data_IF_653628093465
#
_entry.id   IF_653628093465
#
_cell.length_a   1.000
_cell.length_b   1.000
_cell.length_c   1.000
_cell.angle_alpha   90.00
_cell.angle_beta   90.00
_cell.angle_gamma   90.00
#
_symmetry.space_group_name_H-M   'P 1'
#
loop_
_entity.id
_entity.type
_entity.pdbx_description
1 polymer ?
#
# COMPACT_ATOMS: atom_id res chain seq x y z
N UNK A 1 61.53 -40.26 4.27
CA UNK A 1 60.83 -39.19 3.94
C UNK A 1 59.33 -39.38 4.02
N UNK A 2 59.30 -39.25 5.16
CA UNK A 2 57.51 -39.26 5.88
C UNK A 2 56.87 -38.09 5.01
N UNK A 3 55.85 -38.01 4.27
CA UNK A 3 54.41 -37.19 3.53
C UNK A 3 53.66 -36.79 4.82
N UNK A 4 53.58 -35.50 5.38
CA UNK A 4 52.67 -35.65 6.04
C UNK A 4 51.12 -34.66 5.58
N UNK A 5 50.70 -35.38 5.24
CA UNK A 5 49.35 -34.99 4.84
C UNK A 5 48.50 -33.90 5.85
N UNK A 6 48.41 -33.13 5.66
CA UNK A 6 47.27 -31.72 6.26
C UNK A 6 45.81 -31.90 5.77
N UNK A 7 44.84 -33.03 6.21
CA UNK A 7 43.44 -32.64 6.12
C UNK A 7 42.96 -31.26 6.43
N UNK A 8 42.20 -30.54 5.89
CA UNK A 8 42.32 -29.40 6.28
C UNK A 8 40.79 -29.44 6.27
N UNK A 9 39.84 -29.77 7.52
CA UNK A 9 38.67 -29.86 7.63
C UNK A 9 37.54 -28.74 7.31
N UNK A 10 37.47 -27.90 6.10
CA UNK A 10 36.26 -26.89 6.22
C UNK A 10 35.10 -27.22 6.40
N UNK A 11 34.80 -26.95 7.82
CA UNK A 11 33.64 -26.79 8.28
C UNK A 11 32.76 -25.81 8.07
N UNK A 12 32.03 -26.52 6.90
CA UNK A 12 30.87 -24.81 6.12
C UNK A 12 29.79 -24.94 7.69
N UNK A 13 30.18 -24.00 8.10
CA UNK A 13 29.07 -23.29 9.04
C UNK A 13 27.88 -22.77 7.77
N UNK A 14 26.90 -23.62 7.21
CA UNK A 14 25.61 -23.32 6.70
C UNK A 14 24.80 -22.63 8.00
N UNK A 15 25.00 -21.17 8.12
CA UNK A 15 24.09 -20.67 8.68
C UNK A 15 22.70 -20.85 7.47
N UNK A 16 21.98 -21.90 8.18
CA UNK A 16 20.62 -21.09 7.58
C UNK A 16 20.24 -20.12 8.11
N UNK A 17 20.07 -19.12 6.89
CA UNK A 17 19.47 -17.91 7.02
C UNK A 17 18.24 -18.78 6.71
N UNK A 18 17.32 -18.11 7.68
CA UNK A 18 15.74 -18.39 7.79
C UNK A 18 15.46 -17.27 6.38
N UNK A 19 15.21 -17.01 5.51
CA UNK A 19 14.76 -16.34 4.45
C UNK A 19 13.70 -15.53 4.70
N UNK A 20 13.99 -14.73 5.19
CA UNK A 20 12.95 -13.16 5.86
C UNK A 20 11.80 -12.95 4.61
N UNK A 21 11.16 -13.70 5.72
CA UNK A 21 9.38 -14.01 4.87
C UNK A 21 9.19 -12.68 4.64
N UNK A 22 8.99 -11.98 3.01
CA UNK A 22 8.15 -10.81 2.84
C UNK A 22 7.34 -10.83 2.76
N UNK A 23 6.79 -9.34 3.35
CA UNK A 23 5.47 -8.67 4.03
C UNK A 23 4.10 -9.19 3.21
N UNK A 24 5.10 -9.19 1.41
CA UNK A 24 3.39 -9.51 0.40
C UNK A 24 3.37 -10.96 0.45
N UNK A 25 4.21 -12.16 1.01
CA UNK A 25 3.74 -13.61 1.19
C UNK A 25 2.64 -13.91 2.40
N UNK A 26 2.52 -12.65 2.99
CA UNK A 26 1.42 -12.87 3.99
C UNK A 26 -0.01 -12.57 3.62
N UNK A 27 0.03 -11.69 2.30
CA UNK A 27 -1.10 -11.14 1.69
C UNK A 27 -1.90 -12.74 1.06
N UNK A 28 -3.70 -12.74 1.60
CA UNK A 28 -4.18 -14.00 1.53
C UNK A 28 -4.54 -13.68 -0.21
N UNK A 29 -4.34 -14.70 -0.61
CA UNK A 29 -4.38 -14.98 -2.48
C UNK A 29 -5.86 -14.91 -2.73
N UNK A 30 -6.99 -14.30 -1.91
CA UNK A 30 -8.22 -13.99 -2.71
C UNK A 30 -8.26 -12.28 -1.72
N UNK A 31 -7.22 -11.73 -1.84
CA UNK A 31 -7.18 -10.37 -1.74
C UNK A 31 -8.06 -9.33 -2.65
N UNK A 32 -8.72 -8.35 -2.47
CA UNK A 32 -9.33 -7.87 -3.48
C UNK A 32 -8.85 -6.18 -3.56
N UNK A 33 -7.72 -5.68 -2.94
CA UNK A 33 -6.99 -4.41 -2.54
C UNK A 33 -5.70 -4.41 -2.02
N UNK A 34 -4.65 -4.62 -2.94
CA UNK A 34 -3.39 -4.45 -2.00
C UNK A 34 -2.47 -3.52 -2.42
N UNK A 35 -2.00 -2.95 -1.51
CA UNK A 35 -0.99 -1.67 -1.64
C UNK A 35 0.18 -1.90 -0.87
N UNK A 36 1.22 -1.43 -1.60
CA UNK A 36 2.62 -1.12 -0.90
C UNK A 36 3.37 -0.15 -0.82
N UNK A 37 3.84 0.33 0.58
CA UNK A 37 4.68 1.67 0.34
C UNK A 37 6.03 1.40 0.45
N UNK A 38 7.25 1.89 0.30
CA UNK A 38 8.67 1.68 0.74
C UNK A 38 9.11 2.49 1.36
N UNK A 39 8.80 2.78 2.72
CA UNK A 39 9.67 3.95 3.55
C UNK A 39 10.77 4.04 3.63
N UNK A 40 11.79 2.89 3.13
CA UNK A 40 12.84 3.04 3.31
C UNK A 40 13.38 4.03 2.02
N UNK A 41 12.64 3.84 0.98
CA UNK A 41 12.93 4.65 -0.22
C UNK A 41 12.17 5.83 -0.62
N UNK A 42 11.69 6.35 0.98
CA UNK A 42 11.04 7.36 1.00
C UNK A 42 11.69 8.57 2.13
N UNK A 43 12.43 7.90 2.96
CA UNK A 43 13.03 8.21 4.38
C UNK A 43 13.90 9.34 3.28
N UNK A 44 15.19 9.74 2.43
CA UNK A 44 15.93 10.04 1.59
C UNK A 44 14.87 11.07 0.61
N UNK A 45 13.86 10.64 0.43
CA UNK A 45 13.36 11.87 -0.50
C UNK A 45 12.50 12.94 -0.04
N UNK A 46 13.44 14.43 -0.47
CA UNK A 46 12.87 15.97 -0.07
C UNK A 46 11.73 15.97 -0.98
N UNK A 47 10.83 14.70 -1.75
CA UNK A 47 9.40 15.14 -2.20
C UNK A 47 8.38 14.68 -1.00
N UNK A 48 8.96 13.41 -0.38
CA UNK A 48 8.01 12.93 0.95
C UNK A 48 8.70 13.27 2.26
N UNK A 49 9.35 13.86 2.58
CA UNK A 49 10.00 14.90 4.05
C UNK A 49 8.54 15.36 4.36
N UNK A 50 8.00 16.08 3.42
CA UNK A 50 6.37 17.05 3.43
C UNK A 50 5.59 15.91 3.80
N UNK A 51 5.53 15.16 3.53
CA UNK A 51 4.50 13.89 3.75
C UNK A 51 4.45 13.39 5.53
N UNK A 52 5.80 13.25 5.36
CA UNK A 52 6.21 12.50 7.04
C UNK A 52 5.47 14.12 8.37
N UNK A 53 6.24 15.37 7.89
CA UNK A 53 5.77 16.36 8.48
C UNK A 53 4.28 16.26 9.53
N UNK A 54 3.20 15.79 8.72
CA UNK A 54 2.16 15.75 9.05
C UNK A 54 1.36 14.98 9.49
N UNK A 55 2.56 13.76 9.61
CA UNK A 55 1.87 12.61 10.72
C UNK A 55 0.82 12.44 11.88
N UNK A 56 1.19 13.94 12.49
CA UNK A 56 0.02 14.42 14.07
C UNK A 56 -0.81 14.13 13.53
N UNK A 57 -1.57 14.06 12.44
CA UNK A 57 -3.15 14.07 11.66
C UNK A 57 -3.66 12.90 11.54
N UNK A 58 -2.72 11.57 12.03
CA UNK A 58 -2.86 9.96 11.93
C UNK A 58 -3.83 9.62 12.97
N UNK A 59 -3.63 10.27 13.99
CA UNK A 59 -5.06 9.97 14.74
C UNK A 59 -5.31 11.16 15.67
N UNK A 60 -6.68 11.60 15.71
CA UNK A 60 -7.89 12.95 15.93
C UNK A 60 -7.42 12.74 17.45
N UNK A 61 -6.84 12.34 18.32
CA UNK A 61 -6.37 12.50 20.01
C UNK A 61 -4.98 12.61 20.25
N UNK A 62 -3.99 11.95 18.92
CA UNK A 62 -2.24 11.74 19.24
C UNK A 62 -2.15 10.58 20.20
N UNK A 63 -3.33 9.38 20.21
CA UNK A 63 -3.14 8.79 20.99
C UNK A 63 -2.16 7.81 20.53
N UNK A 64 -2.04 8.12 18.79
CA UNK A 64 -0.92 7.07 18.02
C UNK A 64 0.55 7.59 18.72
N UNK A 65 0.81 8.87 18.37
CA UNK A 65 2.33 9.13 18.86
C UNK A 65 2.36 9.03 20.48
N UNK A 66 2.23 9.00 21.24
CA UNK A 66 1.64 8.49 22.79
C UNK A 66 1.85 6.98 22.49
N UNK A 67 1.45 6.02 22.13
CA UNK A 67 1.84 4.73 22.00
C UNK A 67 3.09 4.88 21.21
N UNK A 68 3.37 5.09 20.02
CA UNK A 68 4.94 5.04 19.10
C UNK A 68 5.88 5.65 19.80
N UNK A 69 6.14 6.46 20.87
CA UNK A 69 6.95 7.04 22.00
C UNK A 69 6.99 6.36 22.88
N UNK A 70 5.81 5.59 23.61
CA UNK A 70 6.34 4.92 24.95
C UNK A 70 6.94 3.22 24.06
N UNK A 71 6.10 2.74 22.95
CA UNK A 71 6.38 1.93 22.47
C UNK A 71 8.32 1.63 22.14
N UNK A 72 8.59 3.48 21.73
CA UNK A 72 10.21 3.48 21.55
C UNK A 72 10.08 3.45 19.83
N UNK A 73 8.80 3.50 19.22
CA UNK A 73 9.17 3.28 17.51
C UNK A 73 8.75 3.79 16.98
N UNK A 74 9.48 4.55 15.64
CA UNK A 74 9.64 5.93 15.00
C UNK A 74 9.49 5.10 13.44
N UNK A 75 8.26 5.28 12.94
CA UNK A 75 7.90 4.51 11.82
C UNK A 75 8.87 4.80 10.84
N UNK A 76 9.15 6.39 10.65
CA UNK A 76 9.81 6.53 10.05
C UNK A 76 11.56 6.45 9.89
N UNK A 77 12.06 5.36 10.38
CA UNK A 77 12.96 5.11 10.94
C UNK A 77 13.16 3.83 10.68
N UNK A 78 12.21 3.29 11.99
CA UNK A 78 12.33 1.54 12.04
C UNK A 78 11.34 0.32 10.80
N UNK A 79 10.02 1.36 10.59
CA UNK A 79 9.65 0.58 9.70
C UNK A 79 10.24 1.03 7.87
N UNK A 80 10.27 -0.46 7.37
CA UNK A 80 11.19 -0.44 5.56
C UNK A 80 10.62 -0.08 5.20
N UNK A 81 8.94 -1.26 4.59
CA UNK A 81 8.18 -1.87 4.13
C UNK A 81 6.60 -1.45 4.69
N UNK A 82 5.46 -1.60 3.95
CA UNK A 82 4.24 -1.55 4.60
C UNK A 82 3.50 -2.51 3.34
N UNK A 83 2.81 -3.45 3.86
CA UNK A 83 1.75 -3.91 3.02
C UNK A 83 0.14 -3.82 3.61
N UNK A 84 -0.63 -3.29 2.50
CA UNK A 84 -1.70 -3.10 3.36
C UNK A 84 -2.96 -3.89 2.01
N UNK A 85 -3.38 -5.07 2.66
CA UNK A 85 -4.53 -5.95 1.97
C UNK A 85 -5.45 -5.99 2.22
N UNK A 86 -7.15 -5.90 1.44
CA UNK A 86 -8.19 -6.24 2.14
C UNK A 86 -8.71 -7.51 1.28
N UNK A 87 -9.32 -8.01 1.99
CA UNK A 87 -10.18 -9.60 1.52
C UNK A 87 -11.38 -9.58 1.85
N UNK A 88 -12.56 -10.67 1.24
CA UNK A 88 -13.92 -10.60 1.80
C UNK A 88 -13.54 -11.44 3.27
N UNK A 89 -14.47 -11.29 4.34
CA UNK A 89 -14.43 -12.01 5.51
C UNK A 89 -14.92 -13.27 5.11
N UNK A 90 -16.02 -13.30 4.48
CA UNK A 90 -16.93 -14.54 4.02
C UNK A 90 -17.14 -14.54 2.30
N UNK A 91 -17.17 -15.19 1.71
CA UNK A 91 -17.72 -15.61 0.17
C UNK A 91 -18.30 -15.07 -0.02
N UNK A 92 -19.54 -14.71 0.83
CA UNK A 92 -21.06 -13.72 0.87
C UNK A 92 -21.53 -12.73 1.61
N UNK A 93 -20.39 -12.36 2.33
CA UNK A 93 -20.71 -11.64 3.11
C UNK A 93 -20.05 -9.82 2.83
N UNK A 94 -20.84 -8.42 3.38
CA UNK A 94 -20.43 -7.36 2.69
C UNK A 94 -18.89 -6.96 3.97
N UNK A 95 -18.53 -8.05 4.60
CA UNK A 95 -17.68 -7.47 6.22
C UNK A 95 -16.35 -7.58 4.58
N UNK A 96 -15.01 -6.91 5.43
CA UNK A 96 -13.71 -6.49 4.88
C UNK A 96 -12.94 -7.09 5.71
N UNK A 97 -11.87 -8.43 5.39
CA UNK A 97 -10.73 -8.50 6.48
C UNK A 97 -9.76 -7.61 5.94
N UNK A 98 -9.31 -6.95 7.15
CA UNK A 98 -8.06 -6.00 6.66
C UNK A 98 -6.98 -6.23 7.10
N UNK A 99 -5.61 -6.95 6.70
CA UNK A 99 -4.37 -7.56 6.94
C UNK A 99 -3.13 -5.87 6.49
N UNK A 100 -2.40 -5.46 7.58
CA UNK A 100 -1.13 -4.41 7.23
C UNK A 100 -0.25 -5.63 7.80
N UNK A 101 1.19 -6.03 6.82
CA UNK A 101 2.32 -6.25 7.24
C UNK A 101 3.24 -4.99 7.14
N UNK A 102 4.00 -5.48 8.21
CA UNK A 102 5.19 -4.12 8.53
C UNK A 102 6.32 -4.90 8.33
N UNK A 103 7.33 -4.58 7.23
CA UNK A 103 8.45 -5.49 7.39
C UNK A 103 9.89 -3.99 8.20
N UNK A 104 10.60 -4.13 8.87
CA UNK A 104 11.60 -3.19 9.77
C UNK A 104 12.21 -3.25 10.80
N UNK A 105 12.53 -3.10 12.03
CA UNK A 105 12.96 -3.34 12.68
C UNK A 105 12.23 -3.06 14.15
N UNK A 106 12.24 -3.78 15.04
CA UNK A 106 10.86 -3.74 16.10
C UNK A 106 11.64 -4.32 17.30
N UNK A 107 11.37 -3.71 18.21
CA UNK A 107 11.69 -3.92 19.54
C UNK A 107 10.07 -4.84 20.49
N UNK A 108 10.32 -5.86 20.07
CA UNK A 108 9.11 -7.06 20.41
C UNK A 108 8.37 -6.78 21.70
N UNK A 109 9.77 -6.73 22.86
CA UNK A 109 9.31 -6.46 24.16
C UNK A 109 9.19 -5.04 24.30
N UNK A 110 9.36 -4.39 23.73
CA UNK A 110 9.05 -2.75 24.28
C UNK A 110 7.42 -2.63 23.78
N UNK A 111 7.32 -3.13 22.54
CA UNK A 111 6.05 -3.26 21.80
C UNK A 111 4.84 -3.78 22.48
N UNK A 112 5.26 -5.35 22.85
CA UNK A 112 4.37 -5.79 23.52
C UNK A 112 3.89 -5.30 24.95
N UNK A 113 4.80 -4.65 25.91
CA UNK A 113 4.59 -4.27 26.98
C UNK A 113 3.19 -2.57 27.24
N UNK A 114 4.29 -2.05 25.95
CA UNK A 114 3.18 -0.70 25.58
C UNK A 114 1.55 -1.35 25.51
N UNK A 115 1.38 -2.39 24.56
CA UNK A 115 0.08 -2.95 24.22
C UNK A 115 -0.79 -3.19 25.49
N UNK A 116 0.19 -4.38 26.87
CA UNK A 116 -0.71 -4.70 27.38
C UNK A 116 -0.48 -3.66 28.53
N UNK A 117 0.05 -2.58 28.63
CA UNK A 117 -0.26 -1.58 29.62
C UNK A 117 -1.40 -0.78 29.26
N UNK A 118 -1.85 -0.56 27.54
CA UNK A 118 -2.67 -0.26 27.15
C UNK A 118 -3.87 -1.55 27.11
N UNK A 119 -4.08 -2.11 27.82
CA UNK A 119 -5.32 -2.78 28.02
C UNK A 119 -5.53 -4.23 26.98
N UNK A 120 -4.43 -4.47 25.69
CA UNK A 120 -4.64 -5.29 25.21
C UNK A 120 -4.12 -6.42 25.81
N UNK A 121 -5.20 -7.68 25.38
CA UNK A 121 -5.03 -8.98 25.84
C UNK A 121 -4.26 -9.99 24.76
N UNK A 122 -3.44 -10.60 25.41
CA UNK A 122 -2.65 -11.47 25.26
C UNK A 122 -3.47 -13.21 24.63
N UNK A 123 -3.48 -13.63 23.15
CA UNK A 123 -4.15 -14.68 22.71
C UNK A 123 -2.79 -15.42 21.99
N UNK A 124 -3.52 -17.11 22.36
CA UNK A 124 -2.08 -17.65 21.66
C UNK A 124 -3.26 -18.52 20.41
N UNK A 125 -2.75 -18.53 19.21
CA UNK A 125 -3.51 -19.99 18.39
C UNK A 125 -1.97 -20.38 17.87
N UNK A 126 -2.87 -21.93 16.91
CA UNK A 126 -1.75 -23.07 16.91
C UNK A 126 -0.45 -21.96 16.34
N UNK A 127 -0.54 -21.39 15.39
CA UNK A 127 0.59 -20.66 14.69
C UNK A 127 1.11 -19.17 15.49
N UNK A 128 0.86 -19.41 16.40
CA UNK A 128 1.89 -17.99 17.23
C UNK A 128 1.02 -16.99 18.52
N UNK A 129 1.76 -16.48 18.45
CA UNK A 129 0.78 -15.31 19.72
C UNK A 129 0.64 -14.09 19.01
N UNK A 130 -0.71 -13.41 19.38
CA UNK A 130 -1.26 -12.08 19.44
C UNK A 130 -1.50 -11.70 20.18
N UNK A 131 -2.02 -10.43 20.30
CA UNK A 131 -2.91 -8.88 20.93
C UNK A 131 -4.15 -9.06 20.61
N UNK A 132 -5.21 -9.02 21.15
CA UNK A 132 -6.42 -8.12 21.03
C UNK A 132 -6.57 -7.13 21.51
N UNK A 133 -6.63 -5.87 21.09
CA UNK A 133 -6.84 -3.93 21.14
C UNK A 133 -8.12 -4.26 21.69
N UNK A 134 -7.98 -3.37 23.04
CA UNK A 134 -9.24 -2.90 24.21
C UNK A 134 -10.22 -1.96 22.72
N UNK A 135 -11.78 -2.16 23.18
CA UNK A 135 -12.35 -1.53 22.69
C UNK A 135 -12.28 -1.07 20.36
N UNK A 136 -11.81 -2.14 20.24
CA UNK A 136 -12.12 -1.86 19.10
C UNK A 136 -13.28 -2.79 18.14
N UNK A 137 -14.37 -1.83 17.65
CA UNK A 137 -15.45 -2.46 17.22
C UNK A 137 -15.11 -3.75 16.30
N UNK A 138 -14.09 -3.75 15.52
CA UNK A 138 -13.63 -5.05 14.64
C UNK A 138 -12.62 -6.38 15.15
N UNK A 139 -12.59 -6.05 16.84
CA UNK A 139 -11.60 -6.94 17.31
C UNK A 139 -10.33 -6.86 16.50
N UNK A 140 -9.65 -5.39 16.35
CA UNK A 140 -8.49 -5.25 16.34
C UNK A 140 -7.33 -6.03 16.50
N UNK A 141 -6.55 -6.81 16.31
CA UNK A 141 -4.95 -7.44 16.58
C UNK A 141 -3.92 -7.21 16.00
N UNK A 142 -3.11 -7.39 16.71
CA UNK A 142 -1.05 -7.10 16.38
C UNK A 142 -0.75 -8.58 16.74
N UNK A 143 0.03 -8.73 15.58
CA UNK A 143 0.84 -9.77 16.00
C UNK A 143 2.48 -9.83 15.72
N UNK A 144 3.63 -10.00 16.58
CA UNK A 144 5.07 -9.71 16.01
C UNK A 144 5.87 -11.62 16.06
N UNK A 145 5.87 -11.31 14.64
CA UNK A 145 6.39 -13.06 14.93
C UNK A 145 7.96 -13.06 15.09
N UNK A 146 8.53 -12.20 14.75
CA UNK A 146 9.70 -12.12 14.98
C UNK A 146 9.97 -10.65 14.93
N UNK A 147 11.16 -10.10 15.25
CA UNK A 147 11.48 -8.72 15.08
C UNK A 147 12.12 -7.86 14.07
N UNK A 148 11.34 -8.08 13.05
CA UNK A 148 11.20 -8.13 11.40
C UNK A 148 10.07 -7.47 10.92
N UNK A 149 9.10 -7.91 11.76
CA UNK A 149 7.84 -8.27 10.98
C UNK A 149 6.92 -7.74 12.01
N UNK A 150 5.70 -7.26 11.77
CA UNK A 150 4.34 -6.79 12.62
C UNK A 150 3.95 -7.23 11.84
N UNK A 151 2.21 -7.23 11.80
CA UNK A 151 0.95 -7.80 11.25
C UNK A 151 -0.35 -7.31 12.23
N UNK A 152 -1.11 -6.65 11.84
CA UNK A 152 -2.11 -6.01 12.30
C UNK A 152 -3.54 -6.20 11.25
N UNK A 153 -4.23 -5.82 12.07
CA UNK A 153 -5.76 -6.05 11.70
C UNK A 153 -6.86 -6.46 12.27
N UNK A 154 -7.88 -6.81 11.56
CA UNK A 154 -8.96 -7.93 12.10
C UNK A 154 -7.90 -9.13 12.90
N UNK A 155 -8.78 -9.48 13.55
CA UNK A 155 -8.71 -11.28 14.38
C UNK A 155 -8.42 -12.07 13.38
N UNK A 156 -8.88 -11.88 12.90
CA UNK A 156 -9.64 -12.99 11.61
C UNK A 156 -8.27 -13.26 10.07
N UNK A 157 -8.00 -11.63 10.22
CA UNK A 157 -6.81 -11.44 8.96
C UNK A 157 -5.58 -11.65 10.12
N UNK A 158 -5.21 -11.20 10.90
CA UNK A 158 -3.77 -11.64 12.05
C UNK A 158 -3.78 -13.24 11.87
N UNK A 159 -4.61 -13.74 12.13
CA UNK A 159 -4.28 -15.30 12.59
C UNK A 159 -4.70 -15.87 11.43
N UNK A 160 -5.16 -15.96 10.18
CA UNK A 160 -4.74 -15.81 8.58
C UNK A 160 -3.64 -16.03 8.25
N UNK A 161 -2.62 -14.49 8.39
CA UNK A 161 -1.75 -14.28 8.03
C UNK A 161 -0.09 -14.99 9.33
N UNK A 162 -0.78 -15.36 10.43
CA UNK A 162 0.24 -16.56 11.07
C UNK A 162 0.52 -17.36 10.82
N UNK A 163 -1.45 -18.06 10.44
CA UNK A 163 -1.25 -19.35 9.37
C UNK A 163 -0.32 -19.34 7.99
N UNK A 164 -0.49 -18.66 7.32
CA UNK A 164 -0.06 -18.88 6.10
C UNK A 164 1.91 -18.23 6.42
N UNK A 165 2.23 -17.36 7.14
CA UNK A 165 3.64 -17.50 7.85
C UNK A 165 3.80 -18.84 7.98
N UNK A 166 3.47 -19.41 8.90
CA UNK A 166 3.75 -21.09 9.63
C UNK A 166 3.64 -22.12 8.21
N UNK A 167 3.19 -22.42 7.34
CA UNK A 167 3.04 -22.48 5.94
C UNK A 167 3.76 -22.36 5.33
N UNK A 168 4.85 -21.35 5.15
CA UNK A 168 5.89 -20.78 4.06
C UNK A 168 5.67 -20.37 3.32
N UNK A 169 4.43 -19.37 3.71
CA UNK A 169 3.64 -17.83 3.08
C UNK A 169 2.71 -18.27 2.12
N UNK A 170 1.91 -17.64 1.59
CA UNK A 170 1.37 -17.90 0.13
C UNK A 170 2.14 -16.65 -0.90
N UNK A 171 1.16 -17.31 -2.35
CA UNK A 171 2.20 -16.89 -3.57
C UNK A 171 0.64 -15.87 -4.14
N UNK A 172 0.41 -14.76 -3.31
CA UNK A 172 -0.22 -13.87 -3.97
C UNK A 172 -0.30 -13.47 -5.38
N UNK A 173 0.97 -13.53 -5.07
CA UNK A 173 1.21 -12.83 -6.76
C UNK A 173 1.20 -13.95 -8.13
N UNK A 174 1.26 -15.42 -7.54
CA UNK A 174 0.87 -16.45 -8.66
C UNK A 174 -0.46 -16.83 -8.28
N UNK A 175 -0.69 -16.90 -7.36
CA UNK A 175 -2.39 -17.76 -7.28
C UNK A 175 -3.18 -16.64 -7.20
N UNK A 176 -3.15 -15.32 -6.58
CA UNK A 176 -4.03 -14.29 -6.67
C UNK A 176 -4.70 -13.83 -7.61
N UNK A 177 -6.15 -13.61 -7.98
CA UNK A 177 -6.72 -13.27 -9.12
C UNK A 177 -6.43 -11.95 -9.21
N UNK A 178 -5.77 -11.04 -8.54
CA UNK A 178 -5.61 -9.74 -8.03
C UNK A 178 -3.79 -9.84 -8.72
N UNK A 179 -3.08 -10.79 -8.21
CA UNK A 179 -1.90 -11.19 -8.26
C UNK A 179 -1.01 -10.93 -9.86
N UNK A 180 -2.16 -11.67 -10.85
CA UNK A 180 -2.15 -12.19 -11.95
C UNK A 180 -1.76 -10.48 -12.62
N UNK A 181 -2.40 -9.40 -12.42
CA UNK A 181 -2.41 -8.32 -12.57
C UNK A 181 -1.13 -7.71 -12.39
N UNK A 182 0.13 -8.05 -11.18
CA UNK A 182 0.93 -7.25 -10.89
C UNK A 182 2.26 -6.57 -11.68
N UNK A 183 2.13 -7.83 -12.70
CA UNK A 183 3.21 -6.85 -13.73
C UNK A 183 2.97 -5.98 -15.06
N UNK A 184 1.52 -5.21 -14.18
CA UNK A 184 1.47 -3.97 -14.91
C UNK A 184 1.50 -2.70 -14.07
N UNK A 185 2.00 -2.85 -12.96
CA UNK A 185 2.18 -1.76 -12.10
C UNK A 185 3.88 -2.09 -12.00
N UNK A 186 4.52 -0.55 -11.60
CA UNK A 186 6.07 -0.89 -11.60
C UNK A 186 6.10 -1.83 -9.94
N UNK A 187 6.49 -2.63 -9.57
CA UNK A 187 6.54 -3.40 -8.35
C UNK A 187 7.87 -3.04 -7.72
N UNK A 188 8.58 -2.31 -8.45
CA UNK A 188 9.64 -1.71 -7.58
C UNK A 188 9.50 -0.42 -7.44
N UNK A 189 8.60 0.51 -7.27
CA UNK A 189 7.78 1.60 -7.08
C UNK A 189 7.85 1.98 -5.80
N UNK A 190 8.21 3.09 -5.47
CA UNK A 190 8.20 3.69 -3.87
C UNK A 190 6.91 3.29 -3.49
N UNK A 191 5.68 3.55 -4.00
CA UNK A 191 4.86 2.97 -3.82
C UNK A 191 3.40 2.67 -5.05
N UNK A 192 2.58 1.94 -4.49
CA UNK A 192 1.79 0.81 -5.60
C UNK A 192 0.59 0.74 -5.22
N UNK A 193 -0.52 0.72 -5.71
CA UNK A 193 -1.68 0.09 -5.14
C UNK A 193 -2.75 -1.55 -6.54
N UNK A 194 -3.10 -2.17 -6.37
CA UNK A 194 -3.67 -2.79 -7.32
C UNK A 194 -5.62 -3.08 -6.31
N UNK A 195 -6.35 -2.51 -7.21
CA UNK A 195 -7.58 -2.87 -6.36
C UNK A 195 -8.74 -3.68 -7.93
N UNK A 196 -9.02 -4.85 -7.57
CA UNK A 196 -10.44 -5.71 -7.99
C UNK A 196 -11.50 -4.39 -7.78
N UNK A 197 -12.00 -3.69 -8.91
CA UNK A 197 -13.06 -2.84 -8.47
C UNK A 197 -14.20 -3.58 -8.13
N UNK A 198 -14.66 -4.49 -9.34
CA UNK A 198 -15.75 -5.44 -9.28
C UNK A 198 -15.78 -6.25 -7.81
N UNK A 199 -14.78 -7.36 -7.68
CA UNK A 199 -14.81 -7.79 -6.41
C UNK A 199 -14.85 -6.12 -5.00
N UNK A 200 -14.29 -5.72 -5.22
CA UNK A 200 -14.07 -4.51 -3.63
C UNK A 200 -15.60 -3.76 -3.85
N UNK A 201 -16.11 -3.48 -4.63
CA UNK A 201 -17.40 -2.49 -4.72
C UNK A 201 -17.97 -3.57 -4.28
N UNK A 202 -18.60 -5.01 -3.98
CA UNK A 202 -19.10 -6.15 -3.16
C UNK A 202 -18.99 -6.10 -1.61
N UNK A 203 -18.18 -5.52 -1.35
CA UNK A 203 -17.46 -5.87 0.16
C UNK A 203 -17.88 -3.89 0.85
N UNK A 204 -18.04 -3.60 0.07
CA UNK A 204 -18.29 -1.75 0.27
C UNK A 204 -19.95 -1.53 0.60
N UNK A 205 -20.46 -2.32 -0.63
CA UNK A 205 -21.99 -1.50 -1.09
C UNK A 205 -20.98 -0.84 -2.31
N UNK A 206 -22.37 -0.14 -3.32
CA UNK A 206 -21.69 0.42 -4.24
C UNK A 206 -20.79 1.74 -3.59
N UNK A 207 -19.64 1.57 -4.79
CA UNK A 207 -18.39 2.53 -4.43
C UNK A 207 -19.09 4.29 -4.09
N UNK A 208 -19.19 4.76 -2.99
CA UNK A 208 -19.81 6.16 -2.78
C UNK A 208 -18.86 6.94 -3.67
N UNK A 209 -19.45 7.21 -4.68
CA UNK A 209 -19.30 7.92 -5.47
C UNK A 209 -20.25 9.01 -5.23
N UNK A 210 -19.33 10.70 -4.86
CA UNK A 210 -20.27 11.39 -4.36
C UNK A 210 -21.31 11.73 -5.20
N UNK A 211 -22.46 11.88 -4.94
CA UNK A 211 -23.79 12.09 -5.83
C UNK A 211 -24.14 13.40 -5.42
N UNK A 212 -22.97 14.47 -6.05
CA UNK A 212 -22.75 16.02 -6.65
C UNK A 212 -21.95 16.15 -6.90
N UNK A 213 -21.43 16.47 -8.03
CA UNK A 213 -20.55 17.09 -9.26
C UNK A 213 -21.02 17.62 -10.40
N UNK A 214 -20.07 17.79 -11.07
CA UNK A 214 -20.79 18.71 -12.42
C UNK A 214 -20.85 17.35 -13.36
N UNK A 215 -21.14 17.47 -14.41
CA UNK A 215 -21.03 16.12 -15.42
C UNK A 215 -19.50 15.85 -15.57
N UNK A 216 -18.58 16.02 -15.89
CA UNK A 216 -17.31 16.07 -15.46
C UNK A 216 -16.68 15.02 -14.33
N UNK A 217 -17.63 15.40 -13.01
CA UNK A 217 -17.30 14.15 -12.03
C UNK A 217 -17.89 12.75 -12.33
N UNK A 218 -19.18 13.10 -13.03
CA UNK A 218 -20.32 11.98 -13.22
C UNK A 218 -19.71 11.32 -14.25
N UNK A 219 -19.25 11.70 -15.21
CA UNK A 219 -18.52 10.88 -16.25
C UNK A 219 -17.15 10.25 -15.90
N UNK A 220 -16.42 10.59 -15.00
CA UNK A 220 -15.00 10.26 -14.71
C UNK A 220 -15.74 8.82 -13.66
N UNK A 221 -16.53 9.34 -12.84
CA UNK A 221 -17.27 8.40 -12.10
C UNK A 221 -18.08 7.25 -12.40
N UNK A 222 -18.55 7.39 -13.78
CA UNK A 222 -18.98 6.06 -14.69
C UNK A 222 -17.80 5.32 -15.05
N UNK A 223 -16.89 5.86 -15.49
CA UNK A 223 -15.23 5.50 -16.23
C UNK A 223 -15.06 4.92 -15.64
N UNK A 224 -14.63 4.77 -13.61
CA UNK A 224 -13.65 3.99 -13.16
C UNK A 224 -15.16 3.25 -12.76
N UNK A 225 -16.30 3.51 -12.66
CA UNK A 225 -17.01 1.82 -12.32
C UNK A 225 -17.08 0.97 -13.40
N UNK A 226 -16.95 1.04 -14.83
CA UNK A 226 -16.94 0.34 -16.01
C UNK A 226 -15.48 -0.63 -15.79
N UNK A 227 -14.54 0.05 -15.33
CA UNK A 227 -13.13 -0.92 -15.08
C UNK A 227 -13.15 -2.30 -14.03
N UNK A 228 -13.06 -3.19 -14.27
CA UNK A 228 -12.46 -4.25 -13.75
C UNK A 228 -11.47 -4.27 -12.38
N UNK A 229 -10.24 -4.07 -13.04
CA UNK A 229 -8.83 -3.86 -12.00
C UNK A 229 -8.74 -2.31 -12.60
N UNK A 230 -7.93 -1.62 -11.40
CA UNK A 230 -7.36 -0.49 -11.46
C UNK A 230 -5.89 -0.83 -10.50
N UNK A 231 -4.64 -0.43 -11.41
CA UNK A 231 -3.30 -0.51 -10.59
C UNK A 231 -2.94 1.00 -10.92
N UNK A 232 -2.05 1.48 -9.82
CA UNK A 232 -1.62 2.70 -9.07
C UNK A 232 0.03 2.47 -9.08
N UNK A 233 0.99 3.59 -9.23
CA UNK A 233 2.12 3.12 -8.88
C UNK A 233 2.86 5.05 -8.62
N UNK A 234 3.99 5.08 -7.93
CA UNK A 234 4.58 6.39 -8.19
C UNK A 234 6.17 5.76 -7.56
N UNK A 235 7.06 6.26 -8.31
CA UNK A 235 8.40 6.20 -8.10
C UNK A 235 8.85 7.63 -7.63
N UNK A 236 9.56 7.66 -6.15
CA UNK A 236 10.55 9.02 -6.38
C UNK A 236 11.92 8.30 -6.95
N UNK A 237 12.11 9.21 -8.06
CA UNK A 237 13.80 9.22 -8.20
C UNK A 237 14.33 10.26 -7.53
N UNK A 238 14.24 11.33 -6.73
CA UNK A 238 14.88 12.11 -5.89
C UNK A 238 14.64 13.64 -6.73
N UNK A 239 14.83 13.15 -7.90
CA UNK A 239 14.87 14.86 -9.19
C UNK A 239 13.15 14.90 -9.80
N UNK A 240 12.55 13.69 -9.49
CA UNK A 240 10.97 13.74 -10.09
C UNK A 240 10.40 12.70 -9.74
N UNK A 241 8.96 12.75 -9.62
CA UNK A 241 8.18 11.81 -9.38
C UNK A 241 7.52 11.47 -10.69
N UNK A 242 7.62 10.50 -10.64
CA UNK A 242 7.03 9.48 -11.49
C UNK A 242 5.64 8.74 -11.15
N UNK A 243 4.72 9.03 -11.91
CA UNK A 243 3.22 8.24 -11.76
C UNK A 243 3.00 7.71 -12.84
N UNK A 244 2.57 6.06 -12.27
CA UNK A 244 1.25 5.81 -13.33
C UNK A 244 -0.09 5.38 -12.86
N UNK A 245 -0.88 5.40 -13.74
CA UNK A 245 -1.96 4.12 -13.35
C UNK A 245 -2.53 3.33 -14.79
N UNK A 246 -3.19 2.38 -14.07
CA UNK A 246 -3.91 1.88 -15.74
C UNK A 246 -5.34 1.61 -14.98
N UNK A 247 -6.09 1.11 -15.64
CA UNK A 247 -7.42 0.64 -15.80
C UNK A 247 -7.98 -0.44 -16.79
N UNK A 248 -8.28 -1.46 -16.28
CA UNK A 248 -8.73 -2.76 -17.69
C UNK A 248 -10.13 -2.73 -17.55
N UNK A 249 -10.49 -2.65 -18.87
CA UNK A 249 -11.96 -3.14 -19.04
C UNK A 249 -11.77 -3.99 -20.13
N UNK A 250 -13.38 -4.83 -20.14
CA UNK A 250 -13.30 -6.36 -21.25
C UNK A 250 -13.73 -5.85 -22.68
N UNK A 251 -14.10 -4.50 -23.30
CA UNK A 251 -14.35 -4.09 -24.20
C UNK A 251 -13.46 -3.03 -24.72
N UNK A 252 -13.44 -3.22 -25.96
CA UNK A 252 -12.92 -1.78 -27.18
C UNK A 252 -14.02 -0.42 -26.83
N UNK A 253 -14.62 -0.45 -26.72
CA UNK A 253 -15.56 0.80 -26.68
C UNK A 253 -16.09 1.64 -25.03
N UNK A 254 -15.36 0.49 -24.19
CA UNK A 254 -15.75 1.28 -22.73
C UNK A 254 -14.29 1.92 -23.14
N UNK A 255 -13.22 0.78 -23.18
CA UNK A 255 -11.51 1.53 -23.35
C UNK A 255 -11.75 2.82 -23.91
N UNK A 256 -12.24 2.84 -25.31
CA UNK A 256 -12.79 4.19 -25.99
C UNK A 256 -13.15 5.34 -25.21
N UNK A 257 -14.38 5.02 -23.96
CA UNK A 257 -15.10 6.03 -24.17
C UNK A 257 -14.45 6.63 -22.47
N UNK A 258 -13.86 5.39 -21.84
CA UNK A 258 -12.59 5.99 -20.42
C UNK A 258 -11.41 6.58 -20.72
N UNK A 259 -11.03 6.38 -22.09
CA UNK A 259 -9.86 7.39 -22.75
C UNK A 259 -10.28 8.56 -22.89
N UNK A 260 -11.54 8.71 -23.51
CA UNK A 260 -11.84 10.04 -23.76
C UNK A 260 -12.59 10.94 -22.74
N UNK A 261 -13.27 10.35 -21.81
CA UNK A 261 -13.82 10.89 -21.09
C UNK A 261 -12.50 11.71 -19.47
N UNK A 262 -11.38 10.93 -19.16
CA UNK A 262 -10.05 10.57 -19.31
C UNK A 262 -9.16 12.21 -19.45
N UNK A 263 -9.01 12.34 -20.75
CA UNK A 263 -8.74 13.04 -21.69
C UNK A 263 -9.55 14.72 -21.90
N UNK A 264 -11.42 14.31 -21.38
CA UNK A 264 -12.18 15.71 -21.31
C UNK A 264 -11.82 16.22 -20.26
N UNK A 265 -11.57 15.20 -18.98
CA UNK A 265 -11.66 15.74 -17.29
C UNK A 265 -10.24 16.44 -17.33
N UNK A 266 -8.97 15.58 -17.87
CA UNK A 266 -7.43 16.63 -18.11
C UNK A 266 -7.37 18.13 -18.20
N UNK A 267 -8.58 17.79 -20.07
CA UNK A 267 -8.41 19.06 -20.36
C UNK A 267 -9.05 20.18 -19.41
N UNK A 268 -10.62 19.62 -19.03
CA UNK A 268 -10.73 20.47 -18.31
C UNK A 268 -10.03 21.57 -17.35
N UNK A 269 -9.61 20.40 -16.12
CA UNK A 269 -9.03 21.04 -15.12
C UNK A 269 -7.78 21.65 -15.29
N UNK A 270 -7.55 21.40 -16.46
CA UNK A 270 -6.06 22.28 -16.86
C UNK A 270 -6.83 23.63 -17.30
N UNK A 271 -7.81 23.92 -17.94
CA UNK A 271 -8.69 25.28 -17.97
C UNK A 271 -9.26 25.85 -16.98
N UNK A 272 -9.82 25.24 -15.77
CA UNK A 272 -10.02 25.74 -14.23
C UNK A 272 -9.01 26.11 -13.94
N UNK A 273 -7.93 25.37 -14.37
CA UNK A 273 -6.74 26.04 -13.26
C UNK A 273 -5.82 27.41 -14.67
N UNK A 274 -6.04 27.35 -15.55
CA UNK A 274 -4.99 27.86 -15.96
C UNK A 274 -5.25 29.67 -15.95
N UNK A 275 -5.67 29.91 -15.40
CA UNK A 275 -5.29 32.02 -14.95
C UNK A 275 -4.81 31.95 -13.20
N UNK A 276 -5.79 31.01 -12.32
CA UNK A 276 -5.24 30.76 -11.02
C UNK A 276 -4.18 29.89 -10.65
N UNK A 277 -3.70 29.49 -11.00
CA UNK A 277 -1.99 27.99 -10.95
C UNK A 277 -1.99 28.07 -11.92
N UNK A 278 -0.82 28.58 -12.51
CA UNK A 278 -0.30 28.20 -13.69
C UNK A 278 0.95 27.13 -13.73
N UNK A 279 1.32 27.32 -12.09
CA UNK A 279 2.47 25.77 -12.07
C UNK A 279 1.51 24.82 -11.76
N UNK A 280 0.53 24.81 -11.72
CA UNK A 280 -0.46 23.27 -11.57
C UNK A 280 -1.00 22.86 -12.94
N UNK A 281 -0.94 23.69 -14.10
CA UNK A 281 -1.17 23.88 -15.86
C UNK A 281 0.17 23.28 -16.23
N UNK A 282 1.22 23.55 -15.26
CA UNK A 282 2.24 22.87 -16.00
C UNK A 282 2.67 21.16 -15.74
N UNK A 283 2.17 21.29 -14.38
CA UNK A 283 2.38 19.67 -13.80
C UNK A 283 1.42 18.94 -14.62
N UNK A 284 -0.34 19.14 -15.10
CA UNK A 284 -1.25 19.14 -15.20
C UNK A 284 -0.85 18.25 -16.90
N UNK A 285 0.16 19.33 -17.64
CA UNK A 285 0.49 19.46 -19.12
C UNK A 285 1.38 17.86 -19.67
N UNK A 286 1.65 17.32 -17.92
CA UNK A 286 2.97 16.09 -18.20
C UNK A 286 2.04 14.72 -18.00
N UNK A 287 0.74 14.85 -17.77
CA UNK A 287 -0.12 13.56 -17.75
C UNK A 287 -0.24 13.34 -19.56
N UNK A 288 -0.30 12.08 -19.43
CA UNK A 288 -0.30 11.61 -20.52
C UNK A 288 -1.23 10.20 -20.29
N UNK A 289 -2.22 10.15 -21.49
CA UNK A 289 -3.22 8.93 -21.77
C UNK A 289 -3.18 8.19 -22.66
N UNK A 290 -2.81 6.81 -22.46
CA UNK A 290 -2.64 5.71 -23.94
C UNK A 290 -3.72 4.77 -23.27
N UNK A 291 -4.17 4.22 -25.14
CA UNK A 291 -4.56 2.85 -24.83
C UNK A 291 -3.84 1.85 -25.11
N UNK A 292 -4.08 1.15 -24.49
CA UNK A 292 -3.74 -0.38 -25.14
C UNK A 292 -4.28 -1.57 -25.12
N UNK A 293 -4.65 -2.50 -25.68
CA UNK A 293 -5.40 -3.65 -26.06
C UNK A 293 -6.66 -3.81 -25.14
N UNK A 294 -5.89 -3.85 -24.11
CA UNK A 294 -7.37 -4.24 -22.70
C UNK A 294 -6.99 -3.49 -21.46
N UNK A 295 -6.47 -2.42 -22.08
CA UNK A 295 -6.11 -0.84 -20.90
C UNK A 295 -6.32 0.24 -21.30
N UNK A 296 -6.90 1.20 -20.24
CA UNK A 296 -6.43 2.90 -20.19
C UNK A 296 -5.24 2.90 -19.73
N UNK A 297 -3.75 3.41 -19.67
CA UNK A 297 -3.36 3.43 -19.19
C UNK A 297 -2.58 5.31 -19.01
N UNK A 298 -2.07 5.50 -17.92
CA UNK A 298 -2.07 7.18 -17.55
C UNK A 298 -0.75 7.44 -17.24
N UNK A 299 0.24 8.13 -17.16
CA UNK A 299 1.71 8.16 -16.96
C UNK A 299 1.78 9.95 -16.96
N UNK A 300 2.58 10.03 -16.13
CA UNK A 300 3.45 11.10 -15.41
C UNK A 300 4.86 11.38 -15.42
N UNK A 301 5.58 12.17 -15.26
CA UNK A 301 6.64 12.51 -14.90
C UNK A 301 7.35 13.92 -14.70
N UNK A 302 7.04 14.48 -13.42
CA UNK A 302 7.01 15.38 -12.47
C UNK A 302 8.31 15.92 -11.66
N UNK A 303 9.29 17.11 -12.40
CA UNK A 303 10.08 17.43 -11.60
C UNK A 303 9.72 17.39 -10.31
N UNK A 304 10.70 17.75 -8.98
CA UNK A 304 10.71 17.92 -8.08
C UNK A 304 10.58 19.35 -7.68
N UNK A 305 11.22 20.00 -8.42
CA UNK A 305 11.02 21.95 -8.48
C UNK A 305 10.11 22.11 -8.60
N UNK A 306 8.96 21.18 -9.69
CA UNK A 306 7.40 21.61 -10.51
C UNK A 306 6.83 21.40 -8.72
N UNK A 307 6.98 20.06 -8.49
CA UNK A 307 6.46 20.09 -7.39
C UNK A 307 6.20 20.40 -6.12
N UNK A 308 7.24 20.77 -5.46
CA UNK A 308 7.32 22.39 -4.51
C UNK A 308 6.87 23.75 -4.77
N UNK A 309 7.09 24.17 -6.42
CA UNK A 309 6.05 25.78 -6.25
C UNK A 309 4.28 25.47 -6.34
N UNK A 310 3.86 24.08 -6.55
CA UNK A 310 2.79 24.13 -6.21
C UNK A 310 2.71 23.68 -4.67
N UNK A 311 3.10 23.38 -3.93
CA UNK A 311 2.88 22.38 -2.79
C UNK A 311 3.18 24.08 -1.81
N UNK A 312 4.53 24.73 -2.00
CA UNK A 312 4.72 26.23 -1.19
C UNK A 312 3.31 27.01 -1.21
N UNK A 313 2.63 27.20 -2.78
CA UNK A 313 1.55 27.89 -3.24
C UNK A 313 0.47 27.43 -2.15
N UNK A 314 0.57 25.83 -2.17
CA UNK A 314 -1.17 25.41 -1.11
C UNK A 314 -0.70 25.96 0.39
N UNK A 315 0.56 26.01 1.15
CA UNK A 315 0.39 26.41 2.27
C UNK A 315 0.37 27.98 2.20
N UNK A 316 0.64 28.66 1.56
CA UNK A 316 0.55 30.51 1.60
C UNK A 316 -1.01 30.78 1.47
N UNK A 317 -1.39 29.78 0.95
CA UNK A 317 -3.56 30.38 0.81
C UNK A 317 -4.50 29.92 1.95
N UNK A 318 -3.61 29.25 3.17
CA UNK A 318 -4.24 28.71 4.02
C UNK A 318 -4.00 29.62 5.43
#
# INVERSE_FOLDING_TARGET
MKKVLIAAALTLATTTAMAKTDAMSLIPSDAVTVGVIRINQIRTSAIASALFENTDHISANGDADKFLTEAGLDPTKDVDVVVVATSPHTSFGHDADVVVVADGRFNVERLTNALITRGATRKTSANGAYFLLPDSDNKGAVAFPDSHQAIMGNESAVTAALATRANGGSSFASTGLLGANMNRVDSNATAWALVDVTRASRLTGSPHVPQGGDASHQALAAAVRSVSTVGIWATDTGNALKLGAFGLANDADTLQLIEDTLRGALSAMRLAVKDSQPDLVSVLRRFEIDRANDSVRITATIPAESLRKVMVKHHASK
#
